data_IF_010153285738
#
_entry.id   IF_010153285738
#
_cell.length_a   1.000
_cell.length_b   1.000
_cell.length_c   1.000
_cell.angle_alpha   90.00
_cell.angle_beta   90.00
_cell.angle_gamma   90.00
#
_symmetry.space_group_name_H-M   'P 1'
#
loop_
_entity.id
_entity.type
_entity.pdbx_description
1 polymer ?
#
# COMPACT_ATOMS: atom_id res chain seq x y z
N UNK A 1 10.14 -22.76 -16.42
CA UNK A 1 10.72 -22.71 -17.87
C UNK A 1 12.32 -22.35 -17.72
N UNK A 2 13.34 -23.48 -17.96
CA UNK A 2 14.76 -23.63 -18.01
C UNK A 2 15.68 -23.26 -19.33
N UNK A 3 14.86 -22.62 -20.20
CA UNK A 3 15.22 -23.31 -21.65
C UNK A 3 16.03 -21.66 -22.00
N UNK A 4 17.56 -21.41 -22.37
CA UNK A 4 18.00 -20.67 -22.67
C UNK A 4 17.94 -19.46 -23.98
N UNK A 5 16.98 -19.92 -24.59
CA UNK A 5 16.56 -19.35 -25.90
C UNK A 5 15.57 -18.57 -24.96
N UNK A 6 14.63 -18.55 -23.82
CA UNK A 6 13.78 -17.80 -23.67
C UNK A 6 13.92 -16.45 -22.99
N UNK A 7 15.61 -16.54 -22.64
CA UNK A 7 16.63 -15.47 -22.30
C UNK A 7 16.64 -14.62 -23.15
N UNK A 8 16.66 -13.06 -22.87
CA UNK A 8 16.90 -11.60 -23.62
C UNK A 8 18.14 -12.14 -24.40
N UNK A 9 17.63 -12.06 -25.26
CA UNK A 9 19.02 -11.58 -27.13
C UNK A 9 19.14 -10.25 -27.28
N UNK A 10 20.07 -9.23 -26.87
CA UNK A 10 20.55 -8.16 -27.28
C UNK A 10 20.58 -7.85 -28.91
N UNK A 11 19.94 -8.72 -29.60
CA UNK A 11 19.52 -8.34 -31.15
C UNK A 11 18.58 -8.74 -31.84
N UNK A 12 17.95 -8.68 -32.65
CA UNK A 12 16.55 -8.89 -33.70
C UNK A 12 15.77 -10.03 -33.54
N UNK A 13 16.35 -10.79 -32.38
CA UNK A 13 15.85 -11.88 -32.19
C UNK A 13 15.01 -12.16 -31.18
N UNK A 14 13.30 -12.43 -31.21
CA UNK A 14 12.50 -12.54 -30.29
C UNK A 14 12.82 -14.01 -29.86
N UNK A 15 12.05 -14.61 -28.87
CA UNK A 15 11.49 -15.50 -28.35
C UNK A 15 9.56 -15.63 -28.28
N UNK A 16 9.33 -16.54 -28.82
CA UNK A 16 8.05 -16.70 -29.21
C UNK A 16 7.39 -17.76 -28.31
N UNK A 17 6.39 -17.50 -27.15
CA UNK A 17 6.10 -18.52 -26.30
C UNK A 17 4.81 -19.05 -26.49
N UNK A 18 4.05 -19.85 -27.18
CA UNK A 18 2.81 -20.33 -26.81
C UNK A 18 2.72 -20.70 -25.48
N UNK A 19 1.14 -19.90 -25.05
CA UNK A 19 0.25 -20.30 -23.60
C UNK A 19 -1.03 -20.57 -24.46
N UNK A 20 -1.48 -22.04 -22.98
CA UNK A 20 -2.89 -22.38 -22.83
C UNK A 20 -3.86 -21.34 -21.97
N UNK A 21 -3.95 -20.03 -22.84
CA UNK A 21 -4.84 -19.47 -21.78
C UNK A 21 -3.60 -18.15 -20.77
N UNK A 22 -5.04 -17.38 -20.32
CA UNK A 22 -3.93 -16.50 -19.79
C UNK A 22 -3.62 -17.06 -18.31
N UNK A 23 -4.28 -17.44 -17.58
CA UNK A 23 -3.00 -17.84 -15.94
C UNK A 23 -1.69 -18.75 -16.72
N UNK A 24 -1.78 -19.44 -17.90
CA UNK A 24 -0.84 -20.30 -18.56
C UNK A 24 0.31 -19.08 -18.94
N UNK A 25 -0.09 -17.73 -19.65
CA UNK A 25 0.59 -16.71 -20.03
C UNK A 25 1.41 -16.00 -19.01
N UNK A 26 0.00 -15.89 -17.53
CA UNK A 26 1.10 -15.53 -16.55
C UNK A 26 2.05 -15.78 -16.34
N UNK A 27 1.98 -17.28 -15.58
CA UNK A 27 2.93 -18.14 -15.02
C UNK A 27 4.37 -18.40 -16.03
N UNK A 28 4.42 -17.85 -17.78
CA UNK A 28 5.29 -18.15 -18.47
C UNK A 28 6.06 -17.15 -17.96
N UNK A 29 5.49 -15.63 -18.30
CA UNK A 29 5.60 -14.91 -17.97
C UNK A 29 6.39 -14.43 -16.91
N UNK A 30 6.04 -14.77 -15.64
CA UNK A 30 6.54 -14.84 -14.52
C UNK A 30 8.03 -16.05 -13.95
N UNK A 31 8.33 -16.99 -14.92
CA UNK A 31 9.12 -17.89 -15.40
C UNK A 31 9.77 -17.22 -16.38
N UNK A 32 9.80 -16.19 -17.25
CA UNK A 32 10.98 -15.63 -18.02
C UNK A 32 11.49 -13.98 -17.08
N UNK A 33 10.82 -13.64 -16.33
CA UNK A 33 10.89 -12.74 -15.49
C UNK A 33 12.33 -12.85 -14.50
N UNK A 34 11.96 -14.74 -13.78
CA UNK A 34 12.96 -15.08 -13.15
C UNK A 34 14.02 -15.78 -13.97
N UNK A 35 14.48 -15.84 -15.31
CA UNK A 35 15.16 -16.36 -15.58
C UNK A 35 15.82 -14.85 -16.12
N UNK A 36 15.85 -14.10 -16.06
CA UNK A 36 16.52 -12.70 -16.63
C UNK A 36 15.58 -11.39 -16.54
N UNK A 37 15.91 -10.34 -16.46
CA UNK A 37 15.48 -9.16 -16.39
C UNK A 37 14.32 -8.99 -15.00
N UNK A 38 14.45 -9.85 -14.30
CA UNK A 38 13.59 -9.48 -12.61
C UNK A 38 13.55 -8.37 -12.34
N UNK A 39 12.51 -7.23 -11.82
CA UNK A 39 13.04 -6.48 -11.33
C UNK A 39 12.83 -4.68 -12.68
N UNK A 40 12.88 -5.16 -13.78
CA UNK A 40 13.09 -4.75 -14.90
C UNK A 40 11.81 -4.17 -15.80
N UNK A 41 11.40 -4.89 -16.27
CA UNK A 41 9.74 -4.24 -17.46
C UNK A 41 9.08 -5.69 -18.07
N UNK A 42 7.71 -5.73 -17.63
CA UNK A 42 6.91 -6.33 -17.72
C UNK A 42 6.11 -5.38 -19.15
N UNK A 43 5.59 -6.34 -20.27
CA UNK A 43 4.31 -5.73 -21.08
C UNK A 43 3.20 -6.61 -21.14
N UNK A 44 1.75 -6.01 -21.02
CA UNK A 44 0.67 -6.75 -21.45
C UNK A 44 -0.06 -5.89 -22.72
N UNK A 45 -0.65 -6.88 -23.61
CA UNK A 45 -1.16 -5.97 -24.93
C UNK A 45 -3.05 -6.81 -24.38
N UNK A 46 -4.20 -5.93 -23.72
CA UNK A 46 -5.22 -5.90 -23.49
C UNK A 46 -5.99 -4.78 -23.57
N UNK A 47 -7.04 -4.70 -23.99
CA UNK A 47 -8.41 -4.33 -23.62
C UNK A 47 -9.11 -4.52 -22.07
N UNK A 48 -8.47 -5.46 -21.55
CA UNK A 48 -9.09 -5.90 -19.75
C UNK A 48 -8.49 -5.36 -19.00
N UNK A 49 -8.77 -4.00 -18.48
CA UNK A 49 -8.79 -3.12 -16.87
C UNK A 49 -8.43 -4.45 -16.16
N UNK A 50 -8.91 -5.32 -15.73
CA UNK A 50 -8.92 -6.40 -14.86
C UNK A 50 -7.72 -7.47 -15.22
N UNK A 51 -7.50 -7.79 -16.43
CA UNK A 51 -6.20 -8.88 -16.30
C UNK A 51 -5.49 -7.60 -16.29
N UNK A 52 -5.01 -6.52 -16.67
CA UNK A 52 -4.17 -5.56 -16.44
C UNK A 52 -3.83 -5.01 -15.31
N UNK A 53 -4.50 -5.42 -14.28
CA UNK A 53 -4.17 -5.43 -12.72
C UNK A 53 -3.41 -6.26 -12.31
N UNK A 54 -4.58 -7.27 -12.79
CA UNK A 54 -3.55 -8.81 -12.30
C UNK A 54 -2.39 -9.33 -12.59
N UNK A 55 -2.02 -8.66 -13.96
CA UNK A 55 -0.61 -9.13 -14.48
C UNK A 55 0.37 -7.84 -13.61
N UNK A 56 -0.03 -6.26 -13.63
CA UNK A 56 0.60 -5.94 -12.89
C UNK A 56 0.86 -5.96 -11.22
N UNK A 57 -0.12 -6.75 -10.53
CA UNK A 57 0.41 -6.96 -9.08
C UNK A 57 1.43 -8.46 -9.09
N UNK A 58 0.86 -9.24 -10.30
CA UNK A 58 1.84 -10.66 -10.11
C UNK A 58 3.43 -10.27 -10.52
N UNK A 59 3.41 -9.59 -11.72
CA UNK A 59 4.60 -9.32 -11.97
C UNK A 59 5.57 -8.84 -11.33
N UNK A 60 7.16 -9.24 -10.87
CA UNK A 60 8.23 -9.17 -10.28
C UNK A 60 8.65 -7.81 -11.04
N UNK A 61 8.09 -6.49 -11.44
CA UNK A 61 8.94 -5.49 -11.81
C UNK A 61 8.46 -4.20 -12.38
N UNK A 62 9.59 -3.48 -12.21
CA UNK A 62 8.96 -2.10 -11.88
C UNK A 62 8.25 -1.28 -12.52
N UNK A 63 8.40 -1.61 -13.60
CA UNK A 63 7.62 -1.03 -15.25
C UNK A 63 6.57 -2.12 -15.67
N UNK A 64 5.12 -2.37 -15.60
CA UNK A 64 4.25 -2.95 -16.13
C UNK A 64 3.59 -2.13 -17.34
N UNK A 65 3.92 -2.19 -18.26
CA UNK A 65 3.26 -1.17 -19.06
C UNK A 65 2.81 -1.66 -20.32
N UNK A 66 1.04 -1.02 -20.85
CA UNK A 66 0.06 -1.76 -21.31
C UNK A 66 0.43 -1.20 -22.41
N UNK A 67 -0.07 -2.37 -23.50
CA UNK A 67 -0.42 -1.41 -25.01
C UNK A 67 0.70 -0.72 -25.59
N UNK A 68 1.61 -1.14 -25.27
CA UNK A 68 2.92 -0.27 -25.53
C UNK A 68 3.80 -0.97 -25.90
N UNK A 69 5.13 -0.73 -26.69
CA UNK A 69 6.37 -1.10 -26.78
C UNK A 69 7.09 -1.76 -25.48
N UNK A 70 7.49 -2.28 -25.00
CA UNK A 70 8.61 -2.60 -23.91
C UNK A 70 9.66 -1.79 -24.19
N UNK A 71 11.20 -1.50 -25.13
CA UNK A 71 11.48 -0.55 -25.44
C UNK A 71 11.29 0.84 -25.56
N UNK A 72 11.06 1.35 -26.03
CA UNK A 72 10.00 2.64 -26.10
C UNK A 72 8.91 2.89 -24.95
N UNK A 73 8.25 2.54 -24.20
CA UNK A 73 7.63 2.34 -23.21
C UNK A 73 8.13 2.80 -21.74
N UNK A 74 9.15 1.84 -21.64
CA UNK A 74 9.84 1.60 -20.69
C UNK A 74 11.33 3.02 -20.14
N UNK A 75 11.39 3.63 -21.63
CA UNK A 75 12.23 4.98 -21.85
C UNK A 75 11.19 5.70 -21.22
N UNK A 76 10.05 5.87 -21.65
CA UNK A 76 9.41 6.91 -20.93
C UNK A 76 9.20 7.99 -21.79
N UNK A 77 7.92 9.08 -21.61
CA UNK A 77 7.37 10.11 -22.26
C UNK A 77 6.88 9.95 -23.92
N UNK A 78 7.06 8.82 -24.26
CA UNK A 78 6.85 8.64 -25.84
C UNK A 78 5.48 8.12 -25.73
N UNK A 79 4.84 6.82 -24.72
CA UNK A 79 3.49 6.10 -24.85
C UNK A 79 3.05 6.60 -23.34
N UNK A 80 3.83 7.14 -22.22
CA UNK A 80 2.92 6.97 -21.13
C UNK A 80 4.09 8.45 -20.30
N UNK A 81 3.39 8.82 -19.48
CA UNK A 81 4.09 10.31 -18.51
C UNK A 81 5.06 9.65 -17.31
N UNK A 82 5.79 8.85 -17.55
CA UNK A 82 6.91 8.32 -16.80
C UNK A 82 8.46 9.29 -17.40
N UNK A 83 9.05 9.27 -16.63
CA UNK A 83 10.15 10.62 -16.63
C UNK A 83 11.24 9.99 -17.73
N UNK A 84 11.36 10.59 -18.74
CA UNK A 84 12.15 9.81 -20.09
C UNK A 84 13.68 9.57 -19.29
N UNK A 85 14.30 8.47 -19.68
CA UNK A 85 15.41 8.03 -19.00
C UNK A 85 16.02 6.68 -19.96
N UNK A 86 17.65 6.63 -20.11
CA UNK A 86 17.80 5.35 -20.24
C UNK A 86 18.59 4.35 -19.44
N UNK A 87 18.42 5.23 -18.07
CA UNK A 87 18.82 4.36 -17.16
C UNK A 87 17.32 3.69 -16.14
N UNK A 88 17.27 3.01 -16.45
CA UNK A 88 15.88 2.18 -15.57
C UNK A 88 15.98 1.46 -14.20
N UNK A 89 16.04 1.86 -13.10
CA UNK A 89 15.75 1.29 -11.84
C UNK A 89 14.88 0.00 -11.61
N UNK A 90 15.88 -1.34 -11.39
CA UNK A 90 14.92 -2.18 -11.50
C UNK A 90 14.49 -2.63 -9.55
N UNK A 91 14.19 -1.38 -9.10
CA UNK A 91 14.28 -1.94 -7.77
C UNK A 91 15.08 -3.09 -6.19
N UNK A 92 13.90 -3.32 -5.60
CA UNK A 92 14.57 -4.53 -4.60
C UNK A 92 14.50 -5.78 -5.20
N UNK A 93 13.86 -6.12 -6.44
CA UNK A 93 14.29 -7.17 -7.03
C UNK A 93 15.10 -7.47 -7.87
N UNK A 94 15.40 -6.37 -8.38
CA UNK A 94 17.24 -6.04 -9.72
C UNK A 94 17.83 -5.75 -8.80
N UNK A 95 17.90 -5.79 -7.01
CA UNK A 95 18.54 -5.60 -6.19
C UNK A 95 19.47 -4.10 -6.53
N UNK A 96 18.81 -2.86 -7.10
CA UNK A 96 18.81 -1.60 -7.25
C UNK A 96 18.37 -0.50 -6.09
N UNK A 97 18.63 0.29 -5.92
CA UNK A 97 18.45 1.76 -4.87
C UNK A 97 17.05 1.94 -5.58
N UNK A 98 16.56 1.86 -6.79
CA UNK A 98 15.67 2.91 -7.23
C UNK A 98 14.88 1.98 -8.23
N UNK A 99 13.31 2.04 -8.07
CA UNK A 99 12.53 1.72 -8.64
C UNK A 99 11.89 2.37 -10.00
N UNK A 100 11.95 3.04 -10.22
CA UNK A 100 12.18 4.24 -11.52
C UNK A 100 12.79 4.64 -12.32
N UNK A 101 13.03 5.45 -13.27
CA UNK A 101 13.32 5.59 -14.53
C UNK A 101 14.47 6.88 -13.59
N UNK A 102 15.58 6.67 -13.50
CA UNK A 102 16.58 7.53 -12.94
C UNK A 102 16.70 9.04 -13.84
N UNK A 103 17.04 10.32 -12.83
CA UNK A 103 16.58 11.53 -13.36
C UNK A 103 17.58 12.05 -12.85
N UNK A 104 17.73 13.63 -12.73
CA UNK A 104 18.71 14.42 -12.01
C UNK A 104 18.41 14.07 -10.90
N UNK A 105 17.03 14.22 -9.99
CA UNK A 105 16.55 14.37 -9.19
C UNK A 105 16.83 13.40 -7.94
N UNK A 106 17.66 12.15 -8.69
CA UNK A 106 18.28 11.10 -8.12
C UNK A 106 19.57 11.12 -7.82
N UNK A 107 20.06 12.56 -8.07
CA UNK A 107 21.64 13.22 -8.22
C UNK A 107 21.20 14.13 -7.60
N UNK A 108 20.01 14.32 -6.79
CA UNK A 108 19.87 15.64 -5.47
C UNK A 108 20.23 15.11 -4.48
N UNK A 109 21.23 15.56 -3.82
CA UNK A 109 21.54 15.25 -2.11
C UNK A 109 20.62 16.21 -1.32
N UNK A 110 19.57 15.21 -0.72
CA UNK A 110 18.97 16.00 0.07
C UNK A 110 19.52 16.19 1.33
N UNK A 111 18.84 17.12 2.07
CA UNK A 111 19.67 17.72 3.07
C UNK A 111 18.40 18.12 4.61
N UNK A 112 17.99 17.34 5.18
CA UNK A 112 16.97 17.60 5.99
C UNK A 112 17.26 18.22 7.57
N UNK A 113 16.76 19.62 7.72
CA UNK A 113 17.31 20.37 8.58
C UNK A 113 15.80 20.47 9.70
N UNK A 114 16.01 19.72 10.55
CA UNK A 114 15.12 19.92 12.23
C UNK A 114 15.55 20.47 13.03
N UNK A 115 14.59 21.11 13.21
CA UNK A 115 14.64 21.93 14.46
C UNK A 115 13.86 21.52 15.66
N UNK A 116 14.68 21.54 16.86
CA UNK A 116 13.67 20.89 18.17
C UNK A 116 12.28 21.94 17.89
N UNK A 117 11.06 21.32 18.06
CA UNK A 117 9.72 22.36 18.59
C UNK A 117 10.14 22.98 20.45
N UNK A 118 9.97 24.16 20.08
CA UNK A 118 10.14 24.65 21.53
C UNK A 118 8.94 24.44 22.81
N UNK A 119 7.95 23.68 22.00
CA UNK A 119 5.99 23.70 22.86
C UNK A 119 6.60 22.31 23.20
N UNK A 120 6.45 22.26 24.44
CA UNK A 120 6.18 20.43 24.58
C UNK A 120 4.89 20.05 24.42
N UNK A 121 4.75 19.78 23.32
CA UNK A 121 3.73 18.73 23.00
C UNK A 121 3.61 17.70 23.89
N UNK A 122 2.62 17.05 24.58
CA UNK A 122 2.52 15.69 25.52
C UNK A 122 1.84 15.19 24.69
N UNK A 123 2.66 14.08 23.95
CA UNK A 123 1.73 12.92 23.61
C UNK A 123 1.91 11.56 24.09
N UNK A 124 0.36 11.68 25.08
CA UNK A 124 -0.15 11.16 26.34
C UNK A 124 -0.73 9.98 25.87
N UNK A 125 0.10 8.81 25.77
CA UNK A 125 -1.19 7.42 25.45
C UNK A 125 -1.56 6.79 26.61
N UNK A 126 -2.82 6.60 26.82
CA UNK A 126 -3.34 5.81 27.52
C UNK A 126 -2.24 5.00 28.30
N UNK A 127 -2.55 4.28 29.56
CA UNK A 127 -1.87 3.50 30.13
C UNK A 127 -2.56 2.11 30.26
N UNK A 128 -3.33 1.74 29.49
CA UNK A 128 -3.81 0.70 28.62
C UNK A 128 -4.73 0.67 27.77
N UNK A 129 -3.92 0.07 26.13
CA UNK A 129 -5.17 0.03 25.23
C UNK A 129 -5.52 -1.49 24.96
N UNK A 130 -6.60 -1.71 24.73
CA UNK A 130 -7.25 -2.64 24.46
C UNK A 130 -7.73 -2.83 23.28
N UNK A 131 -7.26 -4.08 22.23
CA UNK A 131 -7.36 -3.94 20.71
C UNK A 131 -8.18 -5.48 20.51
N UNK A 132 -8.52 -6.36 21.34
CA UNK A 132 -8.89 -7.68 21.14
C UNK A 132 -10.41 -7.97 20.61
N UNK A 133 -10.49 -8.77 20.00
CA UNK A 133 -12.12 -8.44 19.90
C UNK A 133 -12.76 -8.75 21.15
N UNK A 134 -13.87 -7.70 21.62
CA UNK A 134 -14.78 -7.99 22.87
C UNK A 134 -13.70 -7.18 23.64
N UNK A 135 -12.94 -6.58 23.89
CA UNK A 135 -12.31 -5.56 24.51
C UNK A 135 -13.26 -4.88 25.19
N UNK A 136 -14.28 -4.04 24.85
CA UNK A 136 -14.91 -3.36 25.24
C UNK A 136 -15.59 -3.92 26.40
N UNK A 137 -15.87 -5.22 26.55
CA UNK A 137 -16.12 -5.56 27.90
C UNK A 137 -15.33 -5.17 29.35
N UNK A 138 -13.81 -4.47 29.14
CA UNK A 138 -13.31 -4.58 30.38
C UNK A 138 -13.61 -2.98 30.96
N UNK A 139 -14.99 -2.21 30.57
CA UNK A 139 -15.54 -1.44 30.85
C UNK A 139 -16.33 -1.75 31.63
N UNK A 140 -16.76 -3.55 32.25
CA UNK A 140 -17.26 -4.13 33.14
C UNK A 140 -16.52 -4.09 34.19
N UNK A 141 -14.94 -3.42 34.15
CA UNK A 141 -14.10 -3.56 35.51
C UNK A 141 -13.18 -2.55 35.86
N UNK A 142 -13.85 -0.72 35.18
CA UNK A 142 -13.32 0.46 35.28
C UNK A 142 -14.19 0.28 37.34
N UNK A 143 -13.12 1.10 37.89
CA UNK A 143 -13.50 2.05 38.75
C UNK A 143 -13.79 3.10 38.79
N UNK A 144 -15.06 3.54 38.68
CA UNK A 144 -15.65 4.81 38.67
C UNK A 144 -16.96 5.22 39.11
N UNK A 145 -16.93 6.48 39.64
CA UNK A 145 -18.47 6.80 39.98
C UNK A 145 -19.46 7.81 38.67
N UNK A 146 -18.44 8.29 38.25
CA UNK A 146 -19.34 8.74 36.80
C UNK A 146 -18.34 8.17 35.33
N UNK A 147 -18.55 8.66 34.51
CA UNK A 147 -17.74 7.90 33.01
C UNK A 147 -18.60 9.19 32.35
N UNK A 148 -17.64 10.11 31.13
CA UNK A 148 -17.76 10.89 30.80
C UNK A 148 -17.42 10.11 28.88
N UNK A 149 -18.58 9.81 28.58
CA UNK A 149 -18.35 9.66 26.96
C UNK A 149 -18.28 10.33 26.05
N UNK A 150 -17.10 10.23 25.38
CA UNK A 150 -16.85 11.79 24.50
C UNK A 150 -16.57 11.22 23.13
N UNK A 151 -17.65 11.33 21.91
CA UNK A 151 -17.93 10.81 20.77
C UNK A 151 -18.56 11.70 19.57
N UNK A 152 -18.34 11.79 18.56
CA UNK A 152 -19.01 12.53 17.33
C UNK A 152 -20.14 12.07 17.28
N UNK A 153 -21.55 12.29 16.42
CA UNK A 153 -22.67 12.04 16.47
C UNK A 153 -22.86 10.86 15.55
N UNK A 154 -21.57 10.50 14.47
CA UNK A 154 -21.84 9.21 14.14
C UNK A 154 -21.62 8.25 14.70
N UNK A 155 -20.79 7.94 16.08
CA UNK A 155 -21.46 7.32 17.02
C UNK A 155 -22.24 7.12 17.97
N UNK A 156 -22.87 8.12 18.17
CA UNK A 156 -24.37 7.95 18.40
C UNK A 156 -25.16 7.49 17.75
N UNK A 157 -25.11 7.98 16.64
CA UNK A 157 -26.21 7.56 15.08
C UNK A 157 -25.58 5.64 14.98
N UNK A 158 -24.56 5.36 14.76
CA UNK A 158 -24.45 3.73 14.49
C UNK A 158 -24.61 3.03 15.70
N UNK A 159 -24.86 3.22 17.10
CA UNK A 159 -25.25 2.64 18.07
C UNK A 159 -24.02 2.64 19.23
N UNK A 160 -22.78 3.10 18.32
CA UNK A 160 -21.77 2.69 19.67
C UNK A 160 -21.51 3.39 20.74
N UNK A 161 -22.09 4.17 21.13
CA UNK A 161 -22.76 5.10 21.89
C UNK A 161 -23.25 3.90 23.20
N UNK A 162 -24.10 3.71 22.70
CA UNK A 162 -25.23 2.35 23.38
C UNK A 162 -24.40 1.55 23.75
N UNK A 163 -23.82 1.09 23.14
CA UNK A 163 -22.76 0.15 23.32
C UNK A 163 -21.96 0.01 24.13
N UNK A 164 -21.29 1.06 24.35
CA UNK A 164 -20.51 1.67 25.67
C UNK A 164 -21.49 1.55 27.25
N UNK A 165 -21.97 2.38 27.09
CA UNK A 165 -23.59 2.48 27.99
C UNK A 165 -23.94 1.05 28.90
N UNK A 166 -24.33 -0.12 27.81
CA UNK A 166 -24.91 -1.46 28.08
C UNK A 166 -23.60 -1.90 29.20
N UNK A 167 -22.38 -2.10 28.44
CA UNK A 167 -20.76 -2.68 29.02
C UNK A 167 -20.91 -1.59 30.56
N UNK A 168 -21.18 -0.70 30.78
CA UNK A 168 -20.91 -0.05 32.20
C UNK A 168 -22.30 0.05 32.54
N UNK A 169 -23.60 -0.42 32.61
CA UNK A 169 -24.55 -0.56 33.28
C UNK A 169 -24.17 -1.88 33.87
N UNK A 170 -23.24 -3.13 33.32
CA UNK A 170 -23.29 -4.40 33.75
C UNK A 170 -22.01 -4.05 34.97
N UNK A 171 -21.69 -3.20 34.76
CA UNK A 171 -20.14 -2.82 35.63
C UNK A 171 -20.62 -2.59 37.44
N UNK A 172 -19.78 -3.36 38.27
CA UNK A 172 -20.45 -3.15 39.30
C UNK A 172 -20.64 -1.99 40.24
N UNK A 173 -19.87 -0.95 39.89
CA UNK A 173 -20.06 0.31 40.61
C UNK A 173 -21.04 1.18 39.83
N UNK A 174 -21.61 0.66 39.13
CA UNK A 174 -22.52 1.22 37.85
C UNK A 174 -22.52 2.82 37.77
N UNK A 175 -21.53 3.09 37.30
CA UNK A 175 -20.83 4.33 36.99
C UNK A 175 -21.92 5.27 36.39
N UNK A 176 -21.99 7.05 37.05
CA UNK A 176 -23.12 7.57 36.03
C UNK A 176 -22.43 7.87 34.67
N UNK A 177 -23.40 7.79 33.72
CA UNK A 177 -22.75 7.91 32.29
C UNK A 177 -23.22 9.39 31.73
N UNK A 178 -22.42 10.17 31.66
CA UNK A 178 -22.75 11.84 30.68
C UNK A 178 -22.12 11.24 29.17
N UNK A 179 -22.99 11.92 28.02
CA UNK A 179 -22.73 11.39 26.81
C UNK A 179 -22.51 12.95 26.51
N UNK A 180 -20.86 13.27 25.90
CA UNK A 180 -21.06 14.64 24.69
C UNK A 180 -20.55 14.11 23.43
N UNK A 181 -21.57 14.05 22.63
CA UNK A 181 -21.37 13.84 21.31
C UNK A 181 -21.23 15.00 20.15
N UNK A 182 -20.46 16.25 20.72
CA UNK A 182 -20.47 17.51 19.71
C UNK A 182 -19.30 17.76 19.50
N UNK A 183 -18.54 16.44 19.11
CA UNK A 183 -16.99 16.58 18.44
C UNK A 183 -17.09 16.56 17.40
N UNK A 184 -16.40 17.63 16.69
CA UNK A 184 -16.37 18.24 15.11
C UNK A 184 -15.48 16.13 14.72
N UNK A 185 -15.49 15.92 13.52
CA UNK A 185 -14.81 14.61 12.87
C UNK A 185 -13.27 15.03 12.90
N UNK A 186 -12.72 16.50 12.54
CA UNK A 186 -11.39 16.40 12.20
C UNK A 186 -11.22 17.86 13.52
N UNK A 187 -10.84 17.89 14.59
CA UNK A 187 -11.18 18.93 15.56
C UNK A 187 -9.39 19.37 14.69
N UNK A 188 -9.59 20.82 15.37
CA UNK A 188 -8.30 21.85 14.93
C UNK A 188 -7.78 22.15 15.93
#
# INVERSE_FOLDING_TARGET
MEHPLALEKLSPVLALIKSDGVEDGFKKAEGMLNLGGLGHTAVIHTENEELQLQYGIRMKACRVLVNSPSAEGGIGNIYNNMIPSLTLGCGSHGHNSVSHNVSSFDLLNVKTLSKRRNNMQWFRVPPKIFFEKDSITYLRHIEADRVMLVCDPGMVQFGYADLVKRQLELNRHRPAVDVFSDVEPNPS
#
